data_IF_341332131219
#
_entry.id   IF_341332131219
#
_cell.length_a   1.000
_cell.length_b   1.000
_cell.length_c   1.000
_cell.angle_alpha   90.00
_cell.angle_beta   90.00
_cell.angle_gamma   90.00
#
_symmetry.space_group_name_H-M   'P 1'
#
loop_
_entity.id
_entity.type
_entity.pdbx_description
1 polymer ?
#
# COMPACT_ATOMS: atom_id res chain seq x y z
N UNK A 1 -15.50 -13.86 4.70
CA UNK A 1 -14.49 -13.43 5.04
C UNK A 1 -14.71 -11.62 4.72
N UNK A 2 -14.24 -11.00 5.99
CA UNK A 2 -13.75 -9.60 5.72
C UNK A 2 -13.27 -9.27 4.47
N UNK A 3 -13.69 -8.65 3.89
CA UNK A 3 -13.21 -7.84 2.24
C UNK A 3 -12.64 -6.61 2.76
N UNK A 4 -11.08 -6.27 2.19
CA UNK A 4 -10.40 -4.62 2.82
C UNK A 4 -9.33 -5.01 3.29
N UNK A 5 -9.14 -6.05 3.95
CA UNK A 5 -7.60 -6.20 4.22
C UNK A 5 -6.49 -6.44 3.64
N UNK A 6 -5.66 -4.90 3.29
CA UNK A 6 -4.56 -4.91 1.95
C UNK A 6 -3.24 -5.09 2.72
N UNK A 7 -2.20 -6.03 2.36
CA UNK A 7 -1.03 -5.85 2.79
C UNK A 7 -0.40 -5.07 1.47
N UNK A 8 0.74 -3.71 1.57
CA UNK A 8 1.04 -3.22 0.60
C UNK A 8 2.84 -3.23 1.28
N UNK A 9 4.03 -3.56 0.40
CA UNK A 9 5.27 -3.31 0.89
C UNK A 9 6.35 -2.57 -0.44
N UNK A 10 6.71 -1.90 0.10
CA UNK A 10 7.94 -0.99 -1.22
C UNK A 10 9.27 -0.86 -0.29
N UNK A 11 10.07 -0.76 -1.23
CA UNK A 11 11.64 -1.21 -0.82
C UNK A 11 12.74 -0.89 -1.81
N UNK A 12 13.50 -0.68 -1.23
CA UNK A 12 15.14 -0.46 -2.36
C UNK A 12 16.30 -1.80 -1.70
N UNK A 13 17.34 -1.77 -1.92
CA UNK A 13 18.24 -2.60 -1.83
C UNK A 13 19.09 -2.43 -0.33
N UNK A 14 18.21 -1.67 0.61
CA UNK A 14 18.98 -1.20 1.94
C UNK A 14 17.95 -1.27 2.97
N UNK A 15 16.51 -1.02 2.49
CA UNK A 15 15.33 -1.28 3.18
C UNK A 15 14.22 -1.47 2.16
N UNK A 16 13.43 -2.18 3.42
CA UNK A 16 11.60 -2.34 2.63
C UNK A 16 10.89 -2.13 4.08
N UNK A 17 9.56 -2.06 3.55
CA UNK A 17 8.66 -1.12 4.69
C UNK A 17 7.01 -1.66 3.79
N UNK A 18 6.61 -2.26 4.73
CA UNK A 18 5.12 -2.99 4.94
C UNK A 18 4.13 -2.53 5.27
N UNK A 19 3.47 -2.07 4.98
CA UNK A 19 2.23 -1.37 5.86
C UNK A 19 0.75 -2.46 5.64
N UNK A 20 -0.06 -2.23 6.66
CA UNK A 20 -1.30 -3.08 6.64
C UNK A 20 -2.63 -2.24 6.17
N UNK A 21 -3.38 -1.78 5.56
CA UNK A 21 -4.87 -1.55 5.19
C UNK A 21 -5.90 -2.23 5.66
N UNK A 22 -6.57 -1.19 6.29
CA UNK A 22 -8.11 -2.26 6.05
C UNK A 22 -9.26 -1.35 5.86
N UNK A 23 -9.51 -1.57 4.41
CA UNK A 23 -10.34 -1.26 3.86
C UNK A 23 -11.69 -1.48 4.25
N UNK A 24 -13.26 -0.76 4.15
CA UNK A 24 -14.53 -1.53 4.62
C UNK A 24 -15.18 -1.08 3.17
N UNK A 25 -14.86 -1.12 2.06
CA UNK A 25 -15.12 -1.17 0.94
C UNK A 25 -15.55 -2.47 -0.06
N UNK A 26 -16.43 -2.13 -1.30
CA UNK A 26 -16.57 -3.66 -2.26
C UNK A 26 -15.13 -3.86 -3.01
N UNK A 27 -15.37 -4.75 -3.63
CA UNK A 27 -13.66 -5.83 -4.19
C UNK A 27 -13.62 -4.38 -5.10
N UNK A 28 -14.39 -3.81 -5.85
CA UNK A 28 -13.48 -3.46 -6.66
C UNK A 28 -13.07 -1.96 -6.45
N UNK A 29 -13.87 -1.05 -5.62
CA UNK A 29 -13.42 0.17 -4.93
C UNK A 29 -12.01 -0.12 -3.42
N UNK A 30 -12.01 -1.70 -3.61
CA UNK A 30 -10.20 -1.81 -2.98
C UNK A 30 -9.45 -1.92 -3.74
N UNK A 31 -9.61 -2.20 -5.01
CA UNK A 31 -8.94 -2.30 -5.93
C UNK A 31 -8.25 -0.37 -6.27
N UNK A 32 -8.92 -0.28 -6.49
CA UNK A 32 -8.98 1.34 -7.01
C UNK A 32 -7.88 1.93 -5.83
N UNK A 33 -8.75 1.70 -4.56
CA UNK A 33 -7.77 2.21 -3.43
C UNK A 33 -6.72 1.89 -2.84
N UNK A 34 -6.09 0.85 -3.07
CA UNK A 34 -5.08 -0.05 -3.03
C UNK A 34 -4.07 0.48 -4.20
N UNK A 35 -4.19 0.38 -5.42
CA UNK A 35 -3.01 1.27 -6.56
C UNK A 35 -2.48 2.69 -5.97
N UNK A 36 -3.38 3.99 -5.56
CA UNK A 36 -3.32 5.22 -4.93
C UNK A 36 -2.70 4.52 -3.75
N UNK A 37 -2.90 3.70 -2.81
CA UNK A 37 -2.25 3.78 -1.84
C UNK A 37 -0.46 3.48 -2.01
N UNK A 38 -0.85 2.40 -2.98
CA UNK A 38 1.02 1.90 -2.86
C UNK A 38 1.90 2.85 -3.77
N UNK A 39 1.08 3.45 -4.93
CA UNK A 39 2.05 4.69 -5.47
C UNK A 39 2.33 5.71 -4.20
N UNK A 40 1.46 6.18 -3.64
CA UNK A 40 1.50 6.96 -2.20
C UNK A 40 2.47 6.69 -1.29
N UNK A 41 2.93 5.08 -0.71
CA UNK A 41 3.62 4.41 -0.19
C UNK A 41 5.08 4.71 -0.53
N UNK A 42 4.87 4.61 -1.73
CA UNK A 42 6.26 4.24 -2.73
C UNK A 42 6.90 5.88 -2.84
N UNK A 43 6.31 6.65 -3.11
CA UNK A 43 6.45 8.04 -3.01
C UNK A 43 7.29 8.29 -2.39
N UNK A 44 6.46 8.14 -0.74
CA UNK A 44 6.92 8.45 0.77
C UNK A 44 8.11 7.86 0.85
N UNK A 45 8.48 6.86 0.56
CA UNK A 45 9.63 5.81 0.61
C UNK A 45 10.70 6.48 -0.13
N UNK A 46 10.71 6.78 -1.40
CA UNK A 46 11.68 7.52 -2.48
C UNK A 46 12.27 8.99 -1.76
N UNK A 47 11.26 9.31 -1.42
CA UNK A 47 11.51 10.73 -0.75
C UNK A 47 12.35 11.02 0.68
N UNK A 48 12.06 9.52 1.57
CA UNK A 48 12.49 9.71 2.55
C UNK A 48 14.24 8.83 2.67
N UNK A 49 14.33 7.76 1.33
CA UNK A 49 15.21 6.87 1.08
C UNK A 49 16.01 6.67 -0.17
N UNK A 50 15.81 7.64 -0.75
CA UNK A 50 15.95 7.89 -1.78
C UNK A 50 17.26 8.55 -2.23
#
# INVERSE_FOLDING_TARGET
>A
KPVGTIWIAVGNRDKIIAQKFNFRFERKRNIDISSYNAINLLRRFVLDHG
#
